data_IF_445855916534
#
_entry.id   IF_445855916534
#
_cell.length_a   1.000
_cell.length_b   1.000
_cell.length_c   1.000
_cell.angle_alpha   90.00
_cell.angle_beta   90.00
_cell.angle_gamma   90.00
#
_symmetry.space_group_name_H-M   'P 1'
#
loop_
_entity.id
_entity.type
_entity.pdbx_description
1 polymer ?
#
# COMPACT_ATOMS: atom_id res chain seq x y z
N UNK A 1 12.59 70.46 55.69
CA UNK A 1 13.67 69.35 55.74
C UNK A 1 13.25 68.00 55.76
N UNK A 2 13.54 67.34 57.06
CA UNK A 2 13.11 66.07 57.80
C UNK A 2 12.02 65.28 56.70
N UNK A 3 10.76 66.00 56.66
CA UNK A 3 9.67 65.78 55.92
C UNK A 3 9.69 65.40 54.48
N UNK A 4 10.50 66.32 54.17
CA UNK A 4 10.73 65.91 52.27
C UNK A 4 11.67 64.98 52.24
N UNK A 5 13.06 64.74 52.92
CA UNK A 5 13.56 63.01 52.64
C UNK A 5 13.08 61.66 52.76
N UNK A 6 11.35 62.62 54.20
CA UNK A 6 11.14 61.04 54.26
C UNK A 6 10.09 60.97 52.99
N UNK A 7 9.25 61.60 52.76
CA UNK A 7 9.20 61.24 50.99
C UNK A 7 9.76 61.32 49.65
N UNK A 8 10.97 61.85 49.54
CA UNK A 8 11.80 61.30 48.65
C UNK A 8 12.13 59.81 48.76
N UNK A 9 12.14 59.49 50.12
CA UNK A 9 13.17 58.01 50.37
C UNK A 9 11.28 57.06 50.25
N UNK A 10 10.65 57.32 50.62
CA UNK A 10 9.53 56.92 49.75
C UNK A 10 8.79 56.94 48.70
N UNK A 11 9.43 58.13 48.23
CA UNK A 11 9.14 57.60 46.20
C UNK A 11 10.12 56.80 45.89
N UNK A 12 11.07 56.80 46.59
CA UNK A 12 12.23 56.16 45.45
C UNK A 12 12.04 54.70 45.48
N UNK A 13 10.96 53.80 46.53
CA UNK A 13 10.75 52.65 46.48
C UNK A 13 9.39 52.11 45.28
N UNK A 14 8.67 52.92 44.27
CA UNK A 14 7.76 52.85 43.51
C UNK A 14 8.42 52.19 42.04
N UNK A 15 9.71 51.99 42.22
CA UNK A 15 9.89 51.46 40.72
C UNK A 15 10.41 50.03 40.88
N UNK A 16 9.37 49.10 41.02
CA UNK A 16 9.38 47.67 41.22
C UNK A 16 9.11 47.43 39.58
N UNK A 17 9.57 46.47 39.00
CA UNK A 17 9.52 46.18 37.75
C UNK A 17 8.25 44.72 38.43
N UNK A 18 7.36 44.61 37.46
CA UNK A 18 5.84 44.31 37.78
C UNK A 18 6.39 42.48 37.13
N UNK A 19 7.40 42.36 36.61
CA UNK A 19 7.82 40.83 35.96
C UNK A 19 8.06 39.90 37.41
N UNK A 20 7.25 38.87 36.80
CA UNK A 20 7.42 37.62 38.12
C UNK A 20 8.45 36.39 37.54
N UNK A 21 9.66 36.69 38.10
CA UNK A 21 10.81 35.47 38.13
C UNK A 21 10.33 34.80 39.33
N UNK A 22 10.41 33.32 38.70
CA UNK A 22 10.31 32.37 39.63
C UNK A 22 11.93 31.64 39.20
N UNK A 23 12.61 30.88 40.18
CA UNK A 23 14.05 30.78 40.35
C UNK A 23 15.11 31.74 39.62
N UNK A 24 14.66 33.36 39.21
CA UNK A 24 15.64 34.16 38.49
C UNK A 24 15.21 35.56 39.47
N UNK A 25 16.47 35.97 39.47
CA UNK A 25 15.99 37.52 40.40
C UNK A 25 16.41 38.45 38.95
N UNK A 26 16.87 37.90 38.23
CA UNK A 26 17.08 39.19 36.58
C UNK A 26 15.67 38.42 35.54
N UNK A 27 14.37 38.42 35.78
CA UNK A 27 13.42 37.71 34.69
C UNK A 27 13.62 38.48 33.42
N UNK A 28 13.38 37.74 32.14
CA UNK A 28 13.67 38.73 30.87
C UNK A 28 12.77 39.70 30.71
N UNK A 29 13.20 40.48 30.15
CA UNK A 29 12.50 42.32 30.21
C UNK A 29 11.25 41.87 29.33
N UNK A 30 11.34 41.04 28.24
CA UNK A 30 9.98 40.88 27.17
C UNK A 30 9.27 40.32 27.80
N UNK A 31 9.20 39.01 29.10
CA UNK A 31 8.45 38.16 29.97
C UNK A 31 7.80 38.78 31.03
N UNK A 32 6.73 38.38 30.67
CA UNK A 32 5.42 38.71 32.10
C UNK A 32 5.70 37.62 33.77
N UNK A 33 6.16 36.36 32.90
CA UNK A 33 6.51 35.61 33.76
C UNK A 33 7.69 34.96 33.37
N UNK A 34 9.07 34.63 34.27
CA UNK A 34 9.88 33.73 33.48
C UNK A 34 10.04 32.54 34.44
N UNK A 35 10.41 31.21 34.32
CA UNK A 35 10.34 30.18 34.98
C UNK A 35 11.93 29.56 34.85
N UNK A 36 13.05 30.04 35.54
CA UNK A 36 14.14 29.62 35.75
C UNK A 36 15.09 28.18 36.52
N UNK A 37 15.20 27.22 36.07
CA UNK A 37 15.74 25.85 36.98
C UNK A 37 16.95 25.87 36.85
N UNK A 38 17.80 26.68 36.12
CA UNK A 38 19.34 26.53 35.48
C UNK A 38 20.54 26.39 36.98
N UNK A 39 19.90 27.13 38.19
CA UNK A 39 20.72 27.04 39.25
C UNK A 39 20.34 25.74 40.20
N UNK A 40 18.84 25.14 40.17
CA UNK A 40 18.70 23.76 40.50
C UNK A 40 20.18 22.60 40.63
N UNK A 41 19.89 21.65 41.32
CA UNK A 41 20.84 20.55 40.86
C UNK A 41 20.60 20.09 39.74
N UNK A 42 21.32 18.70 39.20
CA UNK A 42 20.84 18.04 38.30
C UNK A 42 19.80 17.34 38.18
N UNK A 43 19.74 16.15 39.45
CA UNK A 43 18.44 15.55 40.07
C UNK A 43 17.10 16.63 40.54
N UNK A 44 17.08 17.71 40.23
CA UNK A 44 16.36 18.51 41.50
C UNK A 44 16.14 19.77 40.44
N UNK A 45 16.02 19.57 38.69
CA UNK A 45 15.45 20.42 38.07
C UNK A 45 14.20 20.27 37.78
N UNK A 46 13.32 21.41 37.48
CA UNK A 46 11.78 21.46 37.88
C UNK A 46 11.20 22.18 36.34
N UNK A 47 9.99 21.90 35.99
CA UNK A 47 9.66 22.31 35.10
C UNK A 47 8.15 23.24 35.23
N UNK A 48 7.36 23.77 34.16
CA UNK A 48 6.25 23.75 34.09
C UNK A 48 5.02 22.75 34.02
N UNK A 49 4.11 22.89 35.13
CA UNK A 49 3.35 21.77 34.66
C UNK A 49 1.76 22.67 34.94
N UNK A 50 1.32 22.77 33.31
CA UNK A 50 0.46 23.62 33.03
C UNK A 50 -1.04 23.13 33.62
N UNK A 51 -2.23 23.43 33.10
CA UNK A 51 -3.36 23.10 33.76
C UNK A 51 -3.71 21.62 32.80
N UNK A 52 -3.97 20.52 33.60
CA UNK A 52 -4.26 19.19 33.09
C UNK A 52 -5.78 19.03 32.87
N UNK A 53 -6.65 19.13 31.96
CA UNK A 53 -8.05 19.05 31.57
C UNK A 53 -8.35 17.90 30.70
N UNK A 54 -9.45 17.08 31.04
CA UNK A 54 -10.08 16.26 30.31
C UNK A 54 -11.30 16.31 29.41
N UNK A 55 -10.53 16.65 28.22
CA UNK A 55 -11.29 17.39 26.79
C UNK A 55 -12.10 15.91 26.40
N UNK A 56 -13.86 16.91 26.24
CA UNK A 56 -14.78 15.72 25.65
C UNK A 56 -14.90 16.00 24.43
N UNK A 57 -14.49 17.07 23.68
CA UNK A 57 -14.01 16.54 22.29
C UNK A 57 -13.11 17.99 21.55
N UNK A 58 -12.53 17.23 20.30
CA UNK A 58 -11.71 18.91 19.68
C UNK A 58 -12.58 20.61 20.07
N UNK A 59 -13.78 20.08 20.44
CA UNK A 59 -14.46 22.09 20.35
C UNK A 59 -15.31 21.67 21.44
N UNK A 60 -14.53 21.48 22.86
CA UNK A 60 -14.63 21.57 23.72
C UNK A 60 -14.55 22.69 24.71
N UNK A 61 -15.96 23.93 24.65
CA UNK A 61 -15.82 24.73 25.17
C UNK A 61 -16.88 24.72 26.34
N UNK A 62 -16.88 23.90 27.43
CA UNK A 62 -18.08 23.37 28.09
C UNK A 62 -16.97 23.11 29.37
N UNK A 63 -15.71 22.60 29.44
CA UNK A 63 -15.12 22.36 30.03
C UNK A 63 -14.10 23.17 30.61
N UNK A 64 -13.71 24.16 29.58
CA UNK A 64 -13.27 25.67 29.88
C UNK A 64 -14.06 26.50 29.04
N UNK A 65 -15.28 27.08 29.90
CA UNK A 65 -16.27 28.35 28.94
C UNK A 65 -15.30 29.20 28.62
N UNK A 66 -15.35 29.94 27.18
CA UNK A 66 -15.43 30.70 26.30
C UNK A 66 -13.43 30.69 26.50
N UNK A 67 -13.08 29.36 26.03
CA UNK A 67 -11.34 29.85 25.75
C UNK A 67 -10.77 30.78 25.29
N UNK A 68 -9.43 31.02 25.89
CA UNK A 68 -9.23 32.18 25.31
C UNK A 68 -8.13 31.75 23.46
N UNK A 69 -8.21 31.94 23.20
CA UNK A 69 -7.02 32.33 21.78
C UNK A 69 -5.82 32.09 22.18
N UNK A 70 -5.14 31.24 22.29
CA UNK A 70 -3.79 30.99 22.12
C UNK A 70 -3.41 30.19 23.85
N UNK A 71 -4.60 29.81 24.72
CA UNK A 71 -4.93 29.32 25.88
C UNK A 71 -4.56 27.41 25.81
N UNK A 72 -2.66 27.55 26.49
CA UNK A 72 -2.54 25.88 26.20
C UNK A 72 -3.01 24.90 27.48
N UNK A 73 -2.67 24.38 27.08
CA UNK A 73 -3.42 23.33 28.56
C UNK A 73 -2.63 21.33 28.28
N UNK A 74 -2.37 20.94 28.82
CA UNK A 74 -2.37 19.33 28.80
C UNK A 74 -3.68 18.68 29.06
N UNK A 75 -4.20 17.69 27.89
CA UNK A 75 -5.24 17.14 27.75
C UNK A 75 -5.03 15.57 27.97
N UNK A 76 -6.27 14.88 29.40
CA UNK A 76 -5.47 14.30 29.71
C UNK A 76 -5.92 12.81 29.01
N UNK A 77 -6.59 12.94 28.20
CA UNK A 77 -7.40 11.72 27.24
C UNK A 77 -8.39 10.87 27.94
N UNK A 78 -8.66 10.77 29.03
CA UNK A 78 -9.78 10.64 29.56
C UNK A 78 -11.28 10.50 29.83
N UNK A 79 -11.20 11.43 28.99
CA UNK A 79 -12.48 11.94 28.82
C UNK A 79 -13.37 11.80 27.18
N UNK A 80 -13.85 12.25 26.62
CA UNK A 80 -14.45 11.92 25.32
C UNK A 80 -13.11 12.47 24.36
N UNK A 81 -12.17 13.08 24.45
CA UNK A 81 -10.97 13.36 23.42
C UNK A 81 -9.87 12.12 23.88
N UNK A 82 -9.73 11.39 23.60
CA UNK A 82 -8.95 10.29 23.87
C UNK A 82 -7.40 10.46 23.26
N UNK A 83 -7.07 11.97 22.68
CA UNK A 83 -5.68 11.70 22.30
C UNK A 83 -5.27 12.89 23.81
N UNK A 84 -3.94 12.26 24.33
CA UNK A 84 -3.20 12.59 25.26
C UNK A 84 -1.86 13.62 24.61
N UNK A 85 -1.99 14.86 25.31
CA UNK A 85 -0.47 15.60 25.17
C UNK A 85 -1.06 17.14 25.44
N UNK A 86 -0.01 18.58 24.88
CA UNK A 86 0.00 19.65 24.85
C UNK A 86 -1.58 20.06 23.67
N UNK A 87 -2.43 20.60 23.95
CA UNK A 87 -3.47 21.19 23.31
C UNK A 87 -3.62 22.66 23.50
N UNK A 88 -3.33 23.57 22.21
CA UNK A 88 -4.41 24.91 22.54
C UNK A 88 -5.13 25.45 21.36
N UNK A 89 -5.76 26.27 21.87
CA UNK A 89 -7.17 26.62 21.44
C UNK A 89 -7.00 27.71 20.87
N UNK A 90 -7.10 27.46 19.40
CA UNK A 90 -7.30 28.19 18.18
C UNK A 90 -8.24 29.72 17.76
N UNK A 91 -9.16 29.33 18.76
CA UNK A 91 -10.51 30.45 18.75
C UNK A 91 -11.57 29.22 18.32
N UNK A 92 -11.59 27.91 17.69
CA UNK A 92 -12.73 27.25 17.53
C UNK A 92 -12.00 25.94 17.48
N UNK A 93 -11.20 25.13 17.95
CA UNK A 93 -10.75 24.15 18.28
C UNK A 93 -9.51 24.10 18.89
N UNK A 94 -9.77 22.93 19.92
CA UNK A 94 -8.51 22.39 20.45
C UNK A 94 -7.63 21.68 19.59
N UNK A 95 -6.33 22.51 18.80
CA UNK A 95 -5.65 22.04 18.46
C UNK A 95 -4.17 20.83 19.14
N UNK A 96 -3.55 19.85 18.90
CA UNK A 96 -2.82 19.36 19.90
C UNK A 96 -1.59 19.93 19.50
N UNK A 97 -0.60 20.20 20.00
CA UNK A 97 0.81 20.46 20.06
C UNK A 97 1.68 19.46 19.43
N UNK A 98 1.57 19.24 18.14
CA UNK A 98 2.88 18.45 17.54
C UNK A 98 4.12 18.16 18.26
N UNK A 99 4.32 16.99 19.18
CA UNK A 99 5.68 16.76 20.05
C UNK A 99 6.45 15.65 19.18
N UNK A 100 7.38 15.42 18.12
CA UNK A 100 8.28 14.60 17.63
C UNK A 100 8.83 13.94 18.22
N UNK A 101 9.33 12.62 18.68
CA UNK A 101 9.64 12.04 19.30
C UNK A 101 11.05 11.64 19.21
N UNK A 102 12.35 12.66 20.26
CA UNK A 102 13.58 12.91 19.36
C UNK A 102 13.97 11.31 19.88
N UNK A 103 13.41 10.53 20.70
CA UNK A 103 14.08 9.00 20.40
C UNK A 103 14.52 8.77 19.28
N UNK A 104 15.75 7.68 18.78
CA UNK A 104 15.85 7.32 17.55
C UNK A 104 14.45 6.23 17.18
N UNK A 105 14.15 5.96 15.67
CA UNK A 105 13.49 5.87 14.77
C UNK A 105 13.46 4.50 14.33
N UNK A 106 12.46 3.52 14.79
CA UNK A 106 12.49 2.11 14.56
C UNK A 106 11.35 1.77 13.94
N UNK A 107 11.39 1.22 12.93
CA UNK A 107 10.28 0.30 11.94
C UNK A 107 10.17 -0.97 12.15
N UNK A 108 9.08 -1.83 12.26
CA UNK A 108 9.40 -3.09 12.51
C UNK A 108 9.08 -3.90 10.51
N UNK A 109 8.90 -3.15 9.87
CA UNK A 109 8.85 -4.21 8.32
C UNK A 109 9.66 -2.36 7.65
N UNK A 110 10.36 -2.39 6.77
CA UNK A 110 10.60 -1.49 5.63
C UNK A 110 10.63 -2.43 4.02
N UNK A 111 9.35 -2.00 4.03
CA UNK A 111 8.74 -2.96 2.29
C UNK A 111 9.68 -1.76 1.12
N UNK A 112 10.44 -1.99 0.82
CA UNK A 112 11.26 -2.45 -0.58
C UNK A 112 9.85 -2.65 -1.94
N UNK A 113 10.01 -3.78 -1.42
CA UNK A 113 8.96 -4.26 -2.75
C UNK A 113 7.39 -3.69 -3.37
N UNK A 114 7.22 -2.36 -2.62
CA UNK A 114 6.25 -1.54 -2.78
C UNK A 114 6.99 -0.46 -2.80
N UNK A 115 8.00 -0.05 -3.42
CA UNK A 115 8.98 1.25 -3.41
C UNK A 115 8.36 1.52 -4.95
N UNK A 116 8.27 2.87 -5.25
CA UNK A 116 7.32 3.72 -5.93
C UNK A 116 8.38 4.67 -6.40
N UNK A 117 8.66 4.50 -7.34
CA UNK A 117 9.13 5.52 -7.97
C UNK A 117 8.29 6.92 -8.89
N UNK A 118 8.33 7.89 -9.26
CA UNK A 118 7.85 8.78 -9.88
C UNK A 118 8.50 10.35 -10.12
N UNK A 119 8.69 10.32 -11.60
CA UNK A 119 8.20 9.60 -12.81
C UNK A 119 8.40 8.10 -13.27
N UNK A 120 7.90 7.34 -13.10
CA UNK A 120 8.40 5.56 -12.72
C UNK A 120 9.30 5.31 -13.71
N UNK A 121 9.50 6.29 -14.73
CA UNK A 121 10.76 5.75 -15.64
C UNK A 121 11.99 7.00 -16.15
N UNK A 122 13.03 6.59 -16.83
CA UNK A 122 13.94 7.23 -17.01
C UNK A 122 14.90 7.57 -18.54
N UNK A 123 14.99 8.28 -18.88
CA UNK A 123 16.19 8.21 -20.20
C UNK A 123 17.35 8.19 -19.77
N UNK A 124 18.63 7.38 -20.58
CA UNK A 124 19.72 7.81 -20.57
C UNK A 124 20.72 8.88 -21.16
N UNK A 125 21.30 9.84 -20.24
CA UNK A 125 21.70 11.32 -20.90
C UNK A 125 20.38 12.62 -20.48
N UNK A 126 19.50 12.48 -20.10
CA UNK A 126 18.64 13.12 -19.71
C UNK A 126 18.19 13.81 -18.69
N UNK A 127 18.21 14.72 -18.12
CA UNK A 127 18.47 15.17 -16.29
C UNK A 127 16.80 14.09 -15.94
N UNK A 128 17.03 13.71 -14.73
CA UNK A 128 15.96 13.57 -14.09
C UNK A 128 15.61 14.02 -12.95
N UNK A 129 14.61 14.38 -12.64
CA UNK A 129 13.76 14.28 -11.30
C UNK A 129 12.90 13.89 -11.30
N UNK A 130 12.76 13.39 -9.68
CA UNK A 130 11.93 12.74 -9.23
C UNK A 130 11.61 12.29 -7.79
N UNK A 131 10.61 11.49 -7.44
CA UNK A 131 10.41 11.11 -5.57
C UNK A 131 10.45 9.74 -5.88
N UNK A 132 10.87 8.78 -4.99
CA UNK A 132 11.10 7.52 -4.42
C UNK A 132 9.92 7.27 -3.09
N UNK A 133 9.13 6.49 -3.27
CA UNK A 133 8.50 6.43 -2.07
C UNK A 133 9.06 5.08 -1.51
N UNK A 134 8.88 4.71 -0.29
CA UNK A 134 8.82 3.49 0.32
C UNK A 134 8.18 3.10 1.52
N UNK A 135 6.98 2.17 1.47
CA UNK A 135 6.28 1.82 2.83
C UNK A 135 6.90 1.23 3.78
N UNK A 136 6.23 1.71 4.61
CA UNK A 136 6.87 1.16 6.09
C UNK A 136 5.61 0.44 6.95
N UNK A 137 6.17 -0.09 7.90
CA UNK A 137 5.07 -0.50 9.24
C UNK A 137 5.63 -0.54 10.61
N UNK A 138 4.53 -0.65 11.42
CA UNK A 138 5.29 -0.57 12.81
C UNK A 138 5.97 0.79 12.82
N UNK A 139 6.13 1.64 12.59
CA UNK A 139 7.05 3.19 13.31
C UNK A 139 6.69 3.19 14.43
N UNK A 140 7.45 4.15 15.51
CA UNK A 140 7.56 4.19 16.49
C UNK A 140 7.17 5.63 16.87
N UNK A 141 7.00 6.44 16.08
CA UNK A 141 7.31 7.87 15.94
C UNK A 141 8.20 8.95 16.13
N UNK A 142 9.82 7.65 16.13
CA UNK A 142 11.29 8.20 16.43
C UNK A 142 11.50 8.98 15.19
N UNK A 143 12.45 9.65 15.75
CA UNK A 143 13.74 10.20 14.44
C UNK A 143 14.42 9.41 13.43
N UNK A 144 14.27 9.67 12.10
CA UNK A 144 15.63 9.00 11.14
C UNK A 144 16.40 10.23 10.78
N UNK A 145 17.38 10.45 10.55
CA UNK A 145 18.73 11.15 10.22
C UNK A 145 18.56 11.20 8.17
N UNK A 146 18.82 12.50 8.15
CA UNK A 146 19.22 12.23 6.66
C UNK A 146 19.88 11.58 5.93
N UNK A 147 19.60 11.11 4.82
CA UNK A 147 20.27 9.86 4.22
C UNK A 147 20.74 10.55 2.67
N UNK A 148 21.71 9.24 1.76
CA UNK A 148 21.89 10.08 0.57
C UNK A 148 22.80 8.33 -0.36
N UNK A 149 21.70 7.95 -1.03
CA UNK A 149 22.42 6.70 -1.43
C UNK A 149 22.75 6.95 -2.81
N UNK A 150 23.73 6.44 -3.45
CA UNK A 150 24.58 6.64 -4.56
C UNK A 150 25.40 7.73 -4.86
N UNK A 151 25.53 7.97 -6.20
CA UNK A 151 25.11 7.85 -7.70
C UNK A 151 24.94 6.20 -7.96
N UNK A 152 24.39 5.46 -8.17
CA UNK A 152 23.67 3.87 -9.22
C UNK A 152 23.26 4.50 -10.44
N UNK A 153 23.92 4.04 -11.46
CA UNK A 153 23.23 4.32 -12.97
C UNK A 153 22.88 5.82 -12.96
N UNK A 154 23.83 7.01 -12.73
CA UNK A 154 23.81 8.43 -12.34
C UNK A 154 22.76 8.93 -11.56
N UNK A 155 21.38 7.97 -10.93
CA UNK A 155 20.81 8.49 -10.51
C UNK A 155 21.49 9.06 -8.52
N UNK A 156 20.97 9.47 -8.44
CA UNK A 156 21.40 9.92 -6.74
C UNK A 156 20.14 10.27 -5.94
N UNK A 157 19.58 9.26 -4.69
CA UNK A 157 18.57 9.20 -3.83
C UNK A 157 18.62 9.78 -2.39
N UNK A 158 18.01 10.84 -2.19
CA UNK A 158 18.65 11.98 -1.03
C UNK A 158 17.03 12.07 -0.31
N UNK A 159 17.23 11.58 1.29
CA UNK A 159 16.17 11.45 2.59
C UNK A 159 16.63 12.50 2.91
N UNK A 160 15.85 13.79 3.58
CA UNK A 160 15.97 14.56 4.43
C UNK A 160 15.40 13.96 5.53
N UNK A 161 16.38 14.60 7.09
CA UNK A 161 15.58 14.12 8.62
C UNK A 161 14.45 14.61 8.70
N UNK A 162 13.50 13.51 9.16
CA UNK A 162 12.41 13.75 9.70
C UNK A 162 11.56 12.27 11.17
N UNK A 163 10.51 12.35 11.21
CA UNK A 163 10.52 11.43 12.18
C UNK A 163 9.40 10.25 11.10
N UNK A 164 9.24 8.96 11.91
CA UNK A 164 8.86 7.86 11.37
C UNK A 164 6.83 8.01 12.18
N UNK A 165 6.02 7.92 11.19
CA UNK A 165 4.84 7.98 11.81
C UNK A 165 4.82 6.50 12.77
N UNK A 166 3.20 6.89 13.67
CA UNK A 166 2.95 6.06 14.03
C UNK A 166 2.40 5.32 13.79
N UNK A 167 2.90 3.92 13.64
CA UNK A 167 2.22 2.52 12.68
C UNK A 167 2.70 2.59 11.51
N UNK A 168 2.05 2.57 10.07
CA UNK A 168 2.34 2.59 9.13
C UNK A 168 2.58 4.40 8.05
N UNK A 169 3.76 4.16 7.61
CA UNK A 169 3.83 5.77 6.62
C UNK A 169 4.62 4.99 5.61
N UNK A 170 5.60 6.26 5.00
CA UNK A 170 6.27 6.38 3.97
C UNK A 170 7.66 6.94 4.24
N UNK A 171 8.85 6.61 3.71
CA UNK A 171 10.05 7.23 3.55
C UNK A 171 9.88 7.61 2.25
N UNK A 172 10.58 9.17 2.16
CA UNK A 172 10.11 9.71 0.43
C UNK A 172 11.47 10.60 0.62
N UNK A 173 12.28 9.94 -0.77
CA UNK A 173 13.75 10.53 -1.35
C UNK A 173 13.13 11.46 -2.85
N UNK A 174 13.84 12.30 -2.55
CA UNK A 174 14.56 12.59 -3.57
C UNK A 174 15.33 12.17 -4.71
N UNK A 175 14.80 12.07 -5.85
CA UNK A 175 15.73 11.08 -6.71
C UNK A 175 16.19 11.94 -7.87
N UNK A 176 17.21 12.89 -8.15
CA UNK A 176 17.99 13.40 -8.94
C UNK A 176 19.30 13.18 -9.82
N UNK A 177 19.59 13.40 -10.85
CA UNK A 177 20.73 12.95 -11.74
C UNK A 177 20.64 12.72 -13.07
N UNK A 178 21.88 12.24 -14.17
CA UNK A 178 21.62 11.83 -15.33
C UNK A 178 21.46 10.80 -15.53
N UNK A 179 20.47 9.92 -15.99
CA UNK A 179 20.84 8.68 -15.74
C UNK A 179 22.11 7.58 -17.34
N UNK A 180 22.85 6.80 -16.70
CA UNK A 180 23.50 6.60 -17.39
C UNK A 180 22.46 5.32 -18.50
N UNK A 181 21.57 4.73 -18.08
CA UNK A 181 21.01 3.74 -18.50
C UNK A 181 19.40 3.95 -18.71
N UNK A 182 18.49 3.86 -19.88
CA UNK A 182 17.16 4.07 -19.71
C UNK A 182 16.01 2.93 -19.13
N UNK A 183 15.28 3.50 -18.96
CA UNK A 183 14.03 2.08 -18.44
C UNK A 183 13.94 1.46 -19.67
N UNK A 184 13.89 0.05 -19.63
CA UNK A 184 13.45 -0.88 -18.15
C UNK A 184 14.18 -1.09 -17.85
N UNK A 185 15.64 -0.74 -17.99
CA UNK A 185 16.85 -0.88 -17.15
C UNK A 185 16.43 -0.68 -15.69
N UNK A 186 17.02 -1.37 -14.94
CA UNK A 186 16.06 -1.16 -13.41
C UNK A 186 17.44 -0.66 -12.65
N UNK A 187 17.54 0.41 -11.30
CA UNK A 187 18.22 0.89 -10.78
C UNK A 187 17.69 0.76 -9.45
N UNK A 188 18.81 -0.06 -8.46
CA UNK A 188 18.63 -0.52 -7.30
C UNK A 188 19.35 0.37 -6.44
N UNK A 189 18.46 0.74 -5.17
CA UNK A 189 18.91 1.61 -4.18
C UNK A 189 18.91 0.51 -2.61
N UNK A 190 20.26 0.64 -2.36
CA UNK A 190 20.25 -0.16 -0.87
C UNK A 190 19.79 0.61 0.26
N UNK A 191 18.56 0.50 0.96
CA UNK A 191 18.12 1.49 1.83
C UNK A 191 18.54 1.22 3.25
N UNK A 192 18.88 1.92 4.19
CA UNK A 192 18.66 1.16 5.17
C UNK A 192 17.98 2.44 6.51
N UNK A 193 16.60 1.98 7.08
CA UNK A 193 16.48 3.52 7.75
C UNK A 193 15.51 2.34 9.14
N UNK A 194 15.45 3.52 10.21
CA UNK A 194 14.66 2.53 11.03
C UNK A 194 15.14 0.89 12.05
N UNK A 195 16.22 0.84 11.90
CA UNK A 195 16.74 -0.57 11.88
C UNK A 195 16.78 -1.49 10.75
N UNK A 196 16.29 -1.19 10.10
CA UNK A 196 16.28 -2.54 8.74
C UNK A 196 16.54 -1.82 7.87
N UNK A 197 17.02 -2.87 6.48
CA UNK A 197 17.65 -2.63 5.79
C UNK A 197 17.12 -3.58 4.17
N UNK A 198 16.72 -2.79 3.09
CA UNK A 198 16.11 -3.26 1.97
C UNK A 198 16.81 -3.15 0.95
N UNK A 199 16.76 -3.64 -0.03
CA UNK A 199 17.09 -3.32 -1.49
C UNK A 199 15.80 -2.54 -2.64
N UNK A 200 15.75 -1.36 -2.79
CA UNK A 200 14.23 -0.96 -3.62
C UNK A 200 14.56 -0.77 -5.18
N UNK A 201 14.29 -1.51 -5.80
CA UNK A 201 14.53 -1.73 -7.12
C UNK A 201 13.63 -0.95 -8.02
N UNK A 202 13.56 0.49 -8.88
CA UNK A 202 13.17 1.25 -9.66
C UNK A 202 13.30 1.07 -11.24
N UNK A 203 12.70 1.69 -11.73
CA UNK A 203 12.84 2.32 -13.58
C UNK A 203 12.83 1.07 -14.26
N UNK A 204 11.57 0.10 -14.05
CA UNK A 204 10.77 -0.65 -14.82
C UNK A 204 10.02 0.09 -15.76
N UNK A 205 9.63 1.28 -15.35
CA UNK A 205 8.47 2.16 -16.36
C UNK A 205 7.11 2.01 -15.54
N UNK A 206 6.44 2.81 -16.05
CA UNK A 206 4.82 2.16 -15.35
C UNK A 206 4.56 0.94 -16.12
N UNK A 207 4.03 0.12 -15.28
CA UNK A 207 3.22 -1.15 -16.22
C UNK A 207 2.04 0.09 -16.78
N UNK A 208 2.05 -0.17 -18.09
CA UNK A 208 1.43 0.35 -19.13
C UNK A 208 -0.02 0.60 -18.46
N UNK A 209 -0.91 1.56 -18.10
CA UNK A 209 -2.08 1.81 -17.36
C UNK A 209 -2.55 1.51 -18.79
N UNK A 210 -3.31 0.20 -18.96
CA UNK A 210 -4.39 0.63 -20.33
C UNK A 210 -5.30 1.69 -20.48
N UNK A 211 -4.69 2.60 -20.95
CA UNK A 211 -5.57 4.14 -20.65
C UNK A 211 -6.55 3.63 -22.31
N UNK A 212 -6.99 2.94 -22.56
CA UNK A 212 -7.80 3.13 -23.94
C UNK A 212 -7.85 1.64 -23.63
N UNK A 213 -9.47 0.86 -24.17
CA UNK A 213 -9.90 -0.51 -23.81
C UNK A 213 -9.13 -1.05 -25.14
N UNK A 214 -8.17 -2.27 -24.36
CA UNK A 214 -7.67 -3.19 -24.99
C UNK A 214 -8.92 -4.20 -25.15
N UNK A 215 -9.88 -4.02 -26.45
CA UNK A 215 -10.40 -5.71 -27.10
C UNK A 215 -9.73 -6.78 -27.11
N UNK A 216 -9.48 -7.68 -26.31
CA UNK A 216 -8.84 -8.84 -26.65
C UNK A 216 -9.74 -9.60 -27.89
N UNK A 217 -9.45 -9.19 -29.10
CA UNK A 217 -10.71 -9.59 -29.96
C UNK A 217 -10.22 -11.30 -30.73
N UNK A 218 -10.50 -12.49 -30.33
CA UNK A 218 -10.43 -13.45 -30.40
C UNK A 218 -10.54 -14.07 -32.13
N UNK A 219 -10.70 -13.05 -33.10
CA UNK A 219 -10.77 -13.15 -34.33
C UNK A 219 -9.46 -14.02 -34.84
N UNK A 220 -9.97 -15.14 -35.70
CA UNK A 220 -8.84 -15.63 -36.64
C UNK A 220 -9.43 -17.55 -35.94
N UNK A 221 -10.92 -17.56 -37.42
CA UNK A 221 -10.96 -18.60 -37.52
C UNK A 221 -9.62 -19.57 -38.20
N UNK A 222 -8.15 -19.13 -38.38
CA UNK A 222 -7.15 -19.85 -38.93
C UNK A 222 -5.76 -20.14 -37.45
N UNK A 223 -5.98 -20.20 -36.18
CA UNK A 223 -5.53 -21.08 -35.52
C UNK A 223 -3.99 -20.23 -34.84
N UNK A 224 -3.91 -19.16 -35.05
CA UNK A 224 -2.78 -18.28 -34.92
C UNK A 224 -3.11 -17.50 -33.85
N UNK A 225 -2.58 -18.46 -32.80
CA UNK A 225 -2.95 -17.35 -31.52
C UNK A 225 -2.64 -15.92 -31.33
N UNK A 226 -2.73 -15.56 -29.92
CA UNK A 226 -2.64 -13.94 -29.87
C UNK A 226 -1.71 -13.80 -30.33
N UNK A 227 -1.35 -12.59 -31.08
CA UNK A 227 -0.05 -11.99 -31.69
C UNK A 227 0.08 -10.81 -30.35
N UNK A 228 1.16 -10.83 -29.50
CA UNK A 228 1.36 -9.57 -28.68
C UNK A 228 1.19 -8.00 -28.76
N UNK A 229 0.59 -7.19 -28.56
CA UNK A 229 0.79 -6.05 -28.16
C UNK A 229 1.63 -6.24 -26.69
N UNK A 230 2.52 -5.77 -26.31
CA UNK A 230 3.47 -5.91 -25.49
C UNK A 230 2.75 -5.30 -23.84
N UNK A 231 1.77 -5.02 -23.75
CA UNK A 231 0.97 -4.97 -22.73
C UNK A 231 0.27 -6.22 -21.94
N UNK A 232 0.08 -6.95 -23.08
CA UNK A 232 -0.95 -8.59 -22.51
C UNK A 232 -0.04 -9.07 -21.93
N UNK A 233 1.11 -9.38 -22.49
CA UNK A 233 2.45 -9.99 -22.06
C UNK A 233 2.96 -10.34 -20.74
N UNK A 234 3.07 -8.89 -20.60
CA UNK A 234 3.70 -8.25 -18.86
C UNK A 234 2.44 -9.02 -17.91
N UNK A 235 1.16 -8.71 -18.31
CA UNK A 235 0.20 -8.66 -17.47
C UNK A 235 -0.03 -10.50 -17.31
N UNK A 236 0.18 -11.46 -18.06
CA UNK A 236 0.06 -12.37 -18.28
C UNK A 236 0.95 -13.22 -17.97
N UNK A 237 2.58 -12.60 -17.52
CA UNK A 237 3.64 -12.92 -17.30
C UNK A 237 3.38 -13.30 -15.36
N UNK A 238 3.30 -11.68 -15.26
CA UNK A 238 2.38 -11.84 -14.02
C UNK A 238 1.67 -12.24 -12.64
N UNK A 239 0.72 -13.30 -13.52
CA UNK A 239 -0.18 -14.13 -13.29
C UNK A 239 0.33 -15.44 -13.76
N UNK A 240 1.62 -16.03 -14.16
CA UNK A 240 1.78 -17.12 -14.54
C UNK A 240 1.60 -17.64 -15.75
N UNK A 241 0.32 -16.65 -16.31
CA UNK A 241 0.12 -17.72 -17.54
C UNK A 241 0.61 -17.24 -19.29
N UNK A 242 0.90 -18.52 -20.07
CA UNK A 242 1.97 -18.51 -20.89
C UNK A 242 1.32 -18.27 -21.90
N UNK A 243 -0.09 -18.89 -22.35
CA UNK A 243 -0.87 -18.86 -23.57
C UNK A 243 -2.52 -18.86 -23.24
N UNK A 244 -3.23 -18.38 -23.97
CA UNK A 244 -4.77 -18.46 -24.11
C UNK A 244 -5.26 -18.78 -25.72
N UNK A 245 -5.61 -19.68 -25.53
CA UNK A 245 -6.35 -20.09 -26.99
C UNK A 245 -7.75 -20.58 -26.89
N UNK A 246 -8.38 -20.19 -28.52
CA UNK A 246 -9.06 -20.43 -28.28
C UNK A 246 -9.50 -21.82 -29.56
N UNK A 247 -10.83 -22.52 -28.81
CA UNK A 247 -10.34 -24.15 -28.90
C UNK A 247 -11.85 -24.28 -29.95
N UNK A 248 -12.97 -23.30 -29.49
CA UNK A 248 -14.58 -23.30 -30.40
C UNK A 248 -15.29 -21.65 -29.89
N UNK A 249 -16.06 -21.78 -30.61
CA UNK A 249 -16.83 -20.62 -30.01
C UNK A 249 -17.32 -20.39 -28.44
N UNK A 250 -16.89 -19.77 -28.02
CA UNK A 250 -16.83 -19.52 -26.21
C UNK A 250 -16.48 -20.61 -25.54
N UNK A 251 -15.74 -21.51 -26.08
CA UNK A 251 -14.37 -22.15 -25.14
C UNK A 251 -13.36 -21.88 -25.47
N UNK A 252 -12.41 -21.52 -24.56
CA UNK A 252 -11.15 -21.06 -24.11
C UNK A 252 -10.21 -22.18 -23.84
N UNK A 253 -8.95 -22.14 -23.98
CA UNK A 253 -7.93 -22.90 -22.99
C UNK A 253 -6.96 -21.75 -22.43
N UNK A 254 -6.57 -22.08 -21.16
CA UNK A 254 -5.43 -21.09 -20.60
C UNK A 254 -4.31 -21.73 -20.25
N UNK A 255 -3.25 -21.63 -20.91
CA UNK A 255 -2.08 -22.43 -20.31
C UNK A 255 -1.08 -21.96 -19.23
N UNK A 256 -0.43 -22.25 -18.29
CA UNK A 256 0.06 -21.56 -17.26
C UNK A 256 1.76 -21.66 -17.52
N UNK A 257 2.50 -21.17 -17.33
CA UNK A 257 4.01 -21.41 -17.30
C UNK A 257 4.71 -22.31 -16.52
N UNK A 258 3.79 -22.53 -14.97
CA UNK A 258 4.16 -23.37 -13.88
C UNK A 258 3.07 -24.28 -13.43
N UNK A 259 3.22 -25.90 -13.72
CA UNK A 259 2.19 -26.49 -13.35
C UNK A 259 1.83 -26.57 -12.17
N UNK A 260 0.30 -26.84 -11.79
CA UNK A 260 -0.55 -26.82 -10.40
C UNK A 260 -0.52 -28.12 -10.37
N UNK A 261 -0.90 -28.96 -9.31
CA UNK A 261 -0.71 -30.20 -8.59
C UNK A 261 -2.53 -30.17 -8.91
N UNK A 262 -3.15 -30.96 -9.91
CA UNK A 262 -4.42 -31.32 -10.21
C UNK A 262 -4.12 -32.65 -11.08
N UNK A 263 -5.49 -33.65 -10.43
CA UNK A 263 -5.24 -34.71 -10.92
C UNK A 263 -7.11 -34.76 -11.50
N UNK A 264 -7.49 -33.68 -11.59
CA UNK A 264 -8.74 -33.42 -12.43
C UNK A 264 -9.55 -33.85 -13.46
N UNK A 265 -10.38 -34.73 -13.41
CA UNK A 265 -11.36 -34.70 -14.96
C UNK A 265 -12.10 -34.03 -15.38
N UNK A 266 -12.78 -33.45 -16.18
CA UNK A 266 -13.58 -33.00 -16.90
C UNK A 266 -14.85 -33.98 -17.51
N UNK A 267 -15.69 -33.89 -16.74
CA UNK A 267 -17.02 -35.02 -17.57
C UNK A 267 -17.95 -33.49 -18.20
N UNK A 268 -18.10 -34.15 -19.53
CA UNK A 268 -19.23 -33.90 -20.22
C UNK A 268 -20.46 -34.54 -20.40
N UNK A 269 -21.96 -34.11 -20.24
CA UNK A 269 -22.95 -34.70 -20.72
C UNK A 269 -24.36 -33.86 -20.43
N UNK A 270 -25.93 -34.25 -20.62
CA UNK A 270 -27.16 -34.03 -20.65
C UNK A 270 -27.52 -33.27 -19.22
N UNK A 271 -27.90 -32.24 -18.94
CA UNK A 271 -28.50 -31.95 -17.38
C UNK A 271 -29.51 -33.07 -16.95
N UNK A 272 -30.02 -33.72 -17.56
CA UNK A 272 -30.49 -34.90 -16.96
C UNK A 272 -29.94 -35.88 -16.22
N UNK A 273 -28.98 -36.20 -16.57
CA UNK A 273 -27.85 -37.12 -16.34
C UNK A 273 -27.33 -36.07 -15.09
N UNK A 274 -27.37 -34.79 -14.61
CA UNK A 274 -26.79 -34.21 -13.59
C UNK A 274 -27.56 -34.31 -12.10
N UNK A 275 -28.59 -34.86 -12.03
CA UNK A 275 -29.90 -35.43 -10.81
C UNK A 275 -29.16 -35.95 -10.10
N UNK A 276 -28.51 -37.42 -10.56
CA UNK A 276 -28.00 -38.52 -10.05
C UNK A 276 -26.40 -37.70 -9.53
N UNK A 277 -26.08 -36.94 -9.31
CA UNK A 277 -24.18 -36.32 -8.93
C UNK A 277 -24.48 -35.20 -7.75
N UNK A 278 -25.54 -34.51 -6.92
CA UNK A 278 -25.60 -34.06 -6.36
C UNK A 278 -25.23 -34.70 -5.15
N UNK A 279 -25.25 -36.23 -5.25
CA UNK A 279 -24.41 -36.88 -3.88
C UNK A 279 -22.67 -37.06 -4.41
N UNK A 280 -22.28 -36.59 -4.99
CA UNK A 280 -20.73 -36.74 -6.03
C UNK A 280 -19.48 -36.03 -5.71
N UNK A 281 -20.27 -34.45 -4.81
CA UNK A 281 -19.34 -33.49 -4.49
C UNK A 281 -18.00 -33.39 -4.05
N UNK A 282 -17.85 -35.29 -3.50
CA UNK A 282 -16.37 -35.58 -2.89
C UNK A 282 -15.40 -36.12 -4.22
N UNK A 283 -16.18 -36.20 -5.28
CA UNK A 283 -15.44 -36.41 -6.48
C UNK A 283 -14.12 -35.24 -7.08
N UNK A 284 -13.03 -35.64 -7.62
CA UNK A 284 -12.44 -35.19 -8.16
C UNK A 284 -12.27 -34.84 -9.61
N UNK A 285 -13.56 -34.25 -10.01
CA UNK A 285 -13.71 -33.43 -11.42
C UNK A 285 -14.48 -32.35 -11.22
N UNK A 286 -14.36 -31.90 -12.76
CA UNK A 286 -15.10 -30.57 -12.80
C UNK A 286 -16.23 -30.76 -13.68
N UNK A 287 -17.36 -30.35 -13.95
CA UNK A 287 -18.62 -31.09 -14.68
C UNK A 287 -18.89 -29.99 -15.49
N UNK A 288 -19.38 -29.61 -16.50
CA UNK A 288 -19.83 -28.67 -17.63
C UNK A 288 -20.87 -29.52 -17.82
N UNK A 289 -22.02 -28.72 -17.14
CA UNK A 289 -23.29 -29.18 -17.93
C UNK A 289 -24.18 -28.25 -18.79
N UNK A 290 -24.93 -28.71 -19.69
CA UNK A 290 -25.19 -28.28 -21.37
C UNK A 290 -26.65 -27.51 -20.96
N UNK A 291 -27.66 -26.66 -21.38
CA UNK A 291 -28.82 -26.35 -21.82
C UNK A 291 -28.86 -27.20 -23.27
N UNK A 292 -29.32 -28.06 -23.59
CA UNK A 292 -30.34 -28.93 -24.25
C UNK A 292 -29.30 -28.69 -25.86
N UNK A 293 -28.12 -29.06 -26.10
CA UNK A 293 -27.49 -29.33 -27.54
C UNK A 293 -27.14 -30.79 -27.64
N UNK A 294 -27.59 -31.87 -28.79
CA UNK A 294 -26.60 -32.82 -28.70
C UNK A 294 -25.20 -32.95 -29.62
N UNK A 295 -24.45 -32.31 -28.74
CA UNK A 295 -22.82 -31.98 -29.45
C UNK A 295 -22.11 -31.04 -28.38
N UNK A 296 -21.23 -31.21 -27.20
CA UNK A 296 -20.70 -30.48 -26.65
C UNK A 296 -19.81 -29.82 -27.37
N UNK A 297 -19.87 -28.28 -27.22
CA UNK A 297 -19.02 -27.32 -27.77
C UNK A 297 -17.91 -27.40 -27.21
N UNK A 298 -17.74 -27.64 -25.83
CA UNK A 298 -16.26 -28.06 -25.14
C UNK A 298 -15.39 -29.34 -25.41
N UNK A 299 -16.63 -30.55 -25.17
CA UNK A 299 -15.74 -32.00 -25.67
C UNK A 299 -15.30 -31.78 -27.03
N UNK A 300 -16.05 -31.02 -27.78
CA UNK A 300 -15.66 -31.36 -29.29
C UNK A 300 -14.26 -30.18 -29.81
N UNK A 301 -14.33 -29.33 -28.90
CA UNK A 301 -13.35 -28.52 -29.21
C UNK A 301 -12.42 -29.35 -28.44
N UNK A 302 -12.18 -30.03 -27.33
CA UNK A 302 -11.20 -30.73 -26.70
C UNK A 302 -10.62 -31.84 -28.04
N UNK A 303 -11.49 -32.52 -28.42
CA UNK A 303 -11.56 -34.09 -29.51
C UNK A 303 -10.73 -33.03 -30.60
N UNK A 304 -10.84 -32.18 -31.24
CA UNK A 304 -10.39 -31.15 -31.79
C UNK A 304 -8.99 -30.86 -31.84
N UNK A 305 -8.67 -30.33 -30.59
CA UNK A 305 -7.12 -29.73 -30.45
C UNK A 305 -5.97 -30.42 -31.01
N UNK A 306 -5.87 -29.63 -32.25
CA UNK A 306 -4.72 -30.39 -33.25
C UNK A 306 -3.42 -29.30 -32.71
N UNK A 307 -3.39 -29.12 -31.40
CA UNK A 307 -2.00 -28.00 -30.91
C UNK A 307 -0.68 -29.50 -31.23
N UNK A 308 0.22 -28.67 -32.17
CA UNK A 308 1.44 -29.22 -31.77
C UNK A 308 2.64 -30.00 -31.09
N UNK A 309 1.96 -29.12 -29.87
CA UNK A 309 2.41 -29.03 -28.37
C UNK A 309 1.54 -30.22 -27.76
N UNK A 310 0.34 -30.76 -27.97
CA UNK A 310 -0.04 -31.65 -27.21
C UNK A 310 0.60 -33.12 -27.03
N UNK A 311 1.51 -32.57 -26.23
CA UNK A 311 2.33 -33.71 -25.34
C UNK A 311 2.22 -33.24 -23.59
N UNK A 312 1.16 -33.00 -23.64
CA UNK A 312 0.70 -32.66 -22.09
C UNK A 312 0.05 -34.09 -21.45
N UNK A 313 -0.04 -34.98 -22.30
CA UNK A 313 -0.70 -36.15 -21.37
C UNK A 313 -2.11 -36.00 -20.94
N UNK A 314 -3.29 -35.74 -21.84
CA UNK A 314 -4.80 -35.51 -22.00
C UNK A 314 -4.59 -37.22 -22.13
N UNK A 315 -5.80 -37.63 -21.67
CA UNK A 315 -5.91 -38.78 -22.03
C UNK A 315 -6.76 -39.13 -23.10
N UNK A 316 -6.67 -39.88 -24.22
CA UNK A 316 -8.41 -40.26 -25.31
C UNK A 316 -8.71 -40.18 -24.63
N UNK A 317 -9.76 -39.27 -25.19
CA UNK A 317 -11.65 -39.33 -25.11
C UNK A 317 -12.00 -40.60 -24.01
N UNK A 318 -11.82 -40.41 -22.97
CA UNK A 318 -12.42 -42.45 -22.32
C UNK A 318 -14.03 -42.18 -22.13
N UNK A 319 -14.62 -42.50 -23.24
CA UNK A 319 -16.71 -43.28 -22.87
C UNK A 319 -16.40 -43.86 -21.79
N UNK A 320 -17.25 -43.45 -20.50
CA UNK A 320 -17.44 -44.28 -19.55
C UNK A 320 -18.76 -44.85 -19.22
N UNK A 321 -19.86 -45.29 -18.54
CA UNK A 321 -20.98 -45.85 -17.98
C UNK A 321 -20.75 -45.24 -16.48
N UNK A 322 -21.90 -43.88 -16.61
CA UNK A 322 -22.81 -43.41 -15.51
C UNK A 322 -23.84 -44.13 -15.11
N UNK A 323 -23.99 -44.88 -14.07
CA UNK A 323 -25.32 -45.05 -13.86
C UNK A 323 -26.25 -45.81 -15.32
N UNK A 324 -25.64 -46.12 -16.40
CA UNK A 324 -26.72 -47.07 -17.32
C UNK A 324 -26.47 -46.03 -18.32
N UNK A 325 -25.90 -44.19 -18.34
CA UNK A 325 -26.14 -43.67 -19.13
C UNK A 325 -23.97 -43.42 -19.55
N UNK A 326 -23.91 -43.12 -21.13
CA UNK A 326 -22.71 -42.73 -21.73
C UNK A 326 -22.06 -41.56 -21.28
N UNK A 327 -21.24 -41.52 -20.61
CA UNK A 327 -20.73 -40.32 -20.11
C UNK A 327 -19.02 -40.03 -20.54
N UNK A 328 -18.59 -38.99 -21.50
CA UNK A 328 -17.25 -39.17 -22.19
C UNK A 328 -16.43 -38.08 -21.07
N UNK A 329 -15.49 -38.64 -20.38
CA UNK A 329 -14.21 -37.98 -19.67
C UNK A 329 -13.01 -37.85 -20.31
N UNK A 330 -12.35 -36.78 -20.02
CA UNK A 330 -10.90 -36.02 -19.93
C UNK A 330 -10.07 -35.82 -18.97
N UNK A 331 -9.19 -36.47 -18.96
CA UNK A 331 -8.26 -36.52 -17.62
C UNK A 331 -6.90 -34.97 -18.25
N UNK A 332 -6.96 -34.27 -17.51
CA UNK A 332 -6.25 -32.81 -17.58
C UNK A 332 -4.82 -33.33 -16.96
N UNK A 333 -3.73 -32.63 -17.80
CA UNK A 333 -2.35 -32.32 -16.54
C UNK A 333 -2.28 -31.14 -16.87
N UNK A 334 -1.56 -30.68 -15.82
CA UNK A 334 -1.52 -30.00 -14.46
C UNK A 334 -1.23 -28.60 -15.04
N UNK A 335 -1.33 -28.48 -16.06
CA UNK A 335 -1.13 -26.91 -17.28
C UNK A 335 -1.72 -26.04 -17.29
N UNK A 336 -2.98 -26.39 -17.67
CA UNK A 336 -4.09 -25.44 -18.10
C UNK A 336 -5.38 -25.54 -17.17
N UNK A 337 -6.53 -24.29 -17.98
CA UNK A 337 -8.11 -24.75 -17.22
C UNK A 337 -8.51 -24.43 -18.83
N UNK A 338 -10.00 -24.82 -18.61
CA UNK A 338 -11.12 -24.70 -20.21
C UNK A 338 -12.09 -24.01 -19.71
N UNK A 339 -12.40 -22.88 -20.02
CA UNK A 339 -13.68 -21.97 -19.62
C UNK A 339 -14.58 -22.26 -21.17
N UNK A 340 -15.94 -22.40 -20.68
CA UNK A 340 -17.19 -22.25 -21.36
C UNK A 340 -17.58 -20.74 -20.89
N UNK A 341 -17.75 -20.17 -21.97
CA UNK A 341 -18.61 -18.83 -21.73
C UNK A 341 -18.83 -18.40 -22.90
N UNK A 342 -20.26 -18.05 -23.37
CA UNK A 342 -21.50 -17.50 -24.36
C UNK A 342 -21.95 -16.23 -24.06
N UNK A 343 -20.82 -15.41 -24.55
CA UNK A 343 -21.42 -13.85 -24.76
C UNK A 343 -20.26 -12.75 -25.17
N UNK A 344 -20.69 -11.22 -25.94
CA UNK A 344 -19.23 -10.76 -26.15
C UNK A 344 -19.25 -10.73 -24.15
N UNK A 345 -18.22 -10.66 -23.66
CA UNK A 345 -17.43 -9.87 -22.14
C UNK A 345 -17.11 -8.41 -22.35
N UNK A 346 -18.29 -8.18 -22.23
CA UNK A 346 -17.93 -6.12 -22.12
C UNK A 346 -17.91 -6.38 -20.66
N UNK A 347 -16.75 -5.83 -20.33
CA UNK A 347 -16.34 -5.77 -18.99
C UNK A 347 -16.28 -4.62 -18.26
N UNK A 348 -17.06 -4.08 -18.15
CA UNK A 348 -17.66 -2.81 -17.44
C UNK A 348 -17.78 -3.03 -15.92
N UNK A 349 -16.68 -3.20 -15.18
CA UNK A 349 -16.90 -2.72 -14.08
C UNK A 349 -16.16 -3.99 -13.33
N UNK A 350 -16.43 -4.90 -13.70
CA UNK A 350 -16.30 -6.71 -13.61
C UNK A 350 -14.66 -7.12 -13.44
N UNK A 351 -13.68 -7.76 -12.52
CA UNK A 351 -12.78 -8.52 -12.62
C UNK A 351 -13.00 -9.88 -13.28
N UNK A 352 -12.41 -10.65 -14.11
CA UNK A 352 -12.30 -12.04 -13.94
C UNK A 352 -11.40 -12.38 -12.96
N UNK A 353 -12.18 -13.02 -11.97
CA UNK A 353 -10.82 -13.57 -11.15
C UNK A 353 -11.38 -15.14 -11.40
N UNK A 354 -10.35 -15.74 -11.64
CA UNK A 354 -9.92 -17.44 -11.36
C UNK A 354 -9.90 -17.21 -10.53
N UNK A 355 -10.13 -18.15 -9.48
CA UNK A 355 -10.17 -18.39 -8.08
C UNK A 355 -9.39 -19.54 -8.29
N UNK A 356 -8.43 -20.12 -7.46
CA UNK A 356 -8.36 -21.84 -7.22
C UNK A 356 -8.89 -22.58 -6.62
#
# INVERSE_FOLDING_TARGET
MKKLILTLVLLSFMFGNAQTGIGTDAPDPSAMLHLDASSLPANGKKGFLGPQVALTSNTDTTTIPSPATGLLIYNLGTAGLSSVGYFYWNGSEWLSFVVNSLQPGTVSVLDCAGAKLEPASYTAGNSYNGTLTIPYSGGNGGVYGADTIGPINGLTATLAEDNFDFGSGNLVYSVTGTPTVSSPVTTTFSVSAGGQSCNATVGQGTPEAISQYAQVSFDGTSGSGITANGSLQNLFAAKGISRVKRMSQGVFRIDFSTPFPDDKYVVSGSLTEAVASAADNAMSYLFAGNWARPNNAMALAIASDTDPGNNFGLDANQQITVQGVAVWKNKYTTHFYIMEGYGHFTVTGGSISVTR
#
